data_IF_263387134069
#
_entry.id   IF_263387134069
#
_cell.length_a   1.000
_cell.length_b   1.000
_cell.length_c   1.000
_cell.angle_alpha   90.00
_cell.angle_beta   90.00
_cell.angle_gamma   90.00
#
_symmetry.space_group_name_H-M   'P 1'
#
loop_
_entity.id
_entity.type
_entity.pdbx_description
1 polymer ?
#
# COMPACT_ATOMS: atom_id res chain seq x y z
N UNK A 1 -9.30 -26.72 -0.75
CA UNK A 1 -8.23 -25.24 -1.27
C UNK A 1 -7.47 -24.33 -0.67
N UNK A 2 -6.38 -23.73 -0.62
CA UNK A 2 -5.83 -22.57 -0.17
C UNK A 2 -5.62 -21.78 -0.93
N UNK A 3 -6.10 -20.79 -0.18
CA UNK A 3 -6.31 -19.43 -0.81
C UNK A 3 -4.67 -18.76 -0.29
N UNK A 4 -4.63 -18.59 -1.38
CA UNK A 4 -2.87 -17.32 -1.13
C UNK A 4 -3.56 -15.83 -0.38
N UNK A 5 -2.56 -15.64 0.12
CA UNK A 5 -2.97 -14.36 0.95
C UNK A 5 -2.12 -13.16 0.00
N UNK A 6 -2.48 -12.31 -0.75
CA UNK A 6 -1.52 -11.01 -1.04
C UNK A 6 -0.87 -10.00 -0.47
N UNK A 7 0.47 -10.05 -0.12
CA UNK A 7 0.59 -9.05 0.96
C UNK A 7 1.93 -7.74 0.37
N UNK A 8 1.25 -6.58 1.15
CA UNK A 8 2.46 -5.38 0.79
C UNK A 8 2.75 -5.13 1.30
N UNK A 9 4.00 -4.92 1.40
CA UNK A 9 5.48 -4.12 2.28
C UNK A 9 5.99 -3.53 1.94
N UNK A 10 6.84 -2.72 2.68
CA UNK A 10 7.56 -1.31 2.32
C UNK A 10 9.62 -1.71 2.92
N UNK A 11 10.30 -2.32 2.62
CA UNK A 11 11.50 -2.45 2.91
C UNK A 11 12.12 -1.18 3.99
N UNK A 12 12.38 -1.73 4.93
CA UNK A 12 13.31 -0.44 6.08
C UNK A 12 14.44 -0.19 5.38
N UNK A 13 14.63 -0.92 4.89
CA UNK A 13 16.37 -0.89 4.26
C UNK A 13 16.24 0.13 2.84
N UNK A 14 15.65 -0.71 2.14
CA UNK A 14 15.93 0.41 0.78
C UNK A 14 14.75 1.05 0.16
N UNK A 15 13.80 0.49 1.02
CA UNK A 15 12.50 2.04 1.06
C UNK A 15 11.59 1.15 -0.13
N UNK A 16 11.65 0.79 -1.02
CA UNK A 16 11.00 -0.24 -1.79
C UNK A 16 9.50 -0.69 -1.66
N UNK A 17 8.82 -1.06 -2.65
CA UNK A 17 7.15 -1.58 -2.00
C UNK A 17 7.40 -2.88 -3.00
N UNK A 18 7.20 -3.65 -1.89
CA UNK A 18 6.91 -5.00 -2.53
C UNK A 18 5.89 -5.61 -1.93
N UNK A 19 5.47 -6.84 -3.17
CA UNK A 19 3.73 -7.26 -3.05
C UNK A 19 4.96 -8.94 -3.82
N UNK A 20 3.68 -9.49 -3.10
CA UNK A 20 3.48 -11.49 -3.59
C UNK A 20 2.67 -11.93 -2.58
N UNK A 21 3.08 -13.38 -2.22
CA UNK A 21 2.11 -13.99 -1.24
C UNK A 21 3.50 -14.29 -0.16
N UNK A 22 2.41 -14.62 0.46
CA UNK A 22 3.54 -15.68 1.89
C UNK A 22 2.50 -16.92 2.33
N UNK A 23 3.39 -17.16 2.74
CA UNK A 23 3.12 -18.62 3.63
C UNK A 23 1.75 -19.02 4.28
N UNK A 24 0.97 -19.96 4.77
CA UNK A 24 -0.10 -20.04 5.51
C UNK A 24 0.43 -19.05 7.09
N UNK A 25 1.30 -18.82 7.43
CA UNK A 25 1.40 -18.11 8.90
C UNK A 25 1.53 -16.90 8.39
N UNK A 26 1.96 -16.33 7.07
CA UNK A 26 2.06 -14.92 6.94
C UNK A 26 3.55 -14.65 7.49
N UNK A 27 4.36 -15.05 7.85
CA UNK A 27 5.52 -15.23 8.47
C UNK A 27 7.18 -15.49 7.33
N UNK A 28 6.39 -15.62 6.34
CA UNK A 28 7.96 -15.56 5.36
C UNK A 28 7.00 -15.21 4.16
N UNK A 29 7.73 -14.78 3.09
CA UNK A 29 7.46 -14.75 1.79
C UNK A 29 7.47 -15.76 1.19
N UNK A 30 6.52 -16.05 0.19
CA UNK A 30 6.83 -17.49 -1.04
C UNK A 30 6.95 -16.80 -1.94
N UNK A 31 6.67 -15.40 -2.72
CA UNK A 31 7.00 -14.62 -3.37
C UNK A 31 6.90 -13.60 -3.26
N UNK A 32 8.03 -12.74 -4.40
CA UNK A 32 7.83 -11.75 -3.69
C UNK A 32 8.56 -10.56 -5.16
N UNK A 33 7.44 -9.50 -5.39
CA UNK A 33 8.39 -8.56 -6.36
C UNK A 33 8.22 -7.13 -6.19
N UNK A 34 9.67 -6.57 -6.76
CA UNK A 34 9.37 -5.18 -6.35
C UNK A 34 8.29 -4.31 -7.46
N UNK A 35 7.33 -3.89 -6.33
CA UNK A 35 6.64 -3.06 -7.16
C UNK A 35 6.08 -1.54 -7.01
N UNK A 36 7.59 -1.37 -6.98
CA UNK A 36 7.39 0.11 -5.87
C UNK A 36 6.38 1.23 -6.91
N UNK A 37 6.62 1.17 -8.24
CA UNK A 37 6.69 2.35 -9.27
C UNK A 37 5.15 2.29 -9.38
N UNK A 38 4.59 0.76 -9.77
CA UNK A 38 3.43 0.31 -10.17
C UNK A 38 2.05 1.03 -9.36
N UNK A 39 3.20 0.58 -7.53
CA UNK A 39 1.98 1.08 -6.73
C UNK A 39 1.69 2.24 -6.06
N UNK A 40 3.07 3.43 -6.96
CA UNK A 40 2.87 4.54 -6.51
C UNK A 40 1.91 5.09 -7.87
N UNK A 41 2.10 4.70 -8.75
CA UNK A 41 1.19 5.65 -10.21
C UNK A 41 -0.06 4.73 -9.54
N UNK A 42 -0.37 3.66 -9.21
CA UNK A 42 -1.62 2.68 -8.90
C UNK A 42 -2.38 3.74 -7.41
N UNK A 43 -1.69 4.39 -6.14
CA UNK A 43 -1.93 5.21 -5.72
C UNK A 43 -2.74 6.63 -6.31
N UNK A 44 -1.99 6.91 -6.90
CA UNK A 44 -2.01 8.80 -7.54
C UNK A 44 -3.07 8.61 -8.64
N UNK A 45 -3.40 7.51 -9.43
CA UNK A 45 -4.85 7.67 -10.22
C UNK A 45 -5.50 7.17 -9.38
N UNK A 46 -5.91 6.27 -8.00
CA UNK A 46 -7.09 6.30 -7.24
C UNK A 46 -6.89 7.60 -6.69
N UNK A 47 -6.05 8.61 -6.07
CA UNK A 47 -6.38 9.97 -5.03
C UNK A 47 -6.87 10.57 -6.38
N UNK A 48 -6.35 10.99 -7.37
CA UNK A 48 -7.48 12.05 -8.30
C UNK A 48 -8.34 11.29 -8.81
N UNK A 49 -8.97 10.45 -8.57
CA UNK A 49 -10.10 9.42 -8.93
C UNK A 49 -10.96 10.22 -8.04
N UNK A 50 -10.51 9.72 -6.90
CA UNK A 50 -11.09 9.90 -5.48
C UNK A 50 -11.56 11.59 -5.21
N UNK A 51 -10.86 12.43 -6.15
CA UNK A 51 -11.43 14.12 -5.93
C UNK A 51 -10.39 14.31 -4.63
N UNK A 52 -10.30 13.61 -3.27
CA UNK A 52 -10.33 14.22 -2.04
C UNK A 52 -8.97 13.45 -1.81
N UNK A 53 -8.42 14.12 -0.32
CA UNK A 53 -7.33 13.12 -0.06
C UNK A 53 -7.45 11.91 0.94
N UNK A 54 -6.59 10.67 0.74
CA UNK A 54 -7.22 9.78 1.30
C UNK A 54 -6.74 9.91 2.59
N UNK A 55 -7.35 9.32 3.85
CA UNK A 55 -7.02 9.34 4.90
C UNK A 55 -7.04 7.48 5.33
N UNK A 56 -5.49 7.31 6.43
CA UNK A 56 -5.53 5.98 6.10
C UNK A 56 -5.65 6.01 8.17
N UNK A 57 -6.59 5.47 8.31
CA UNK A 57 -7.10 5.58 10.20
C UNK A 57 -6.22 3.66 10.73
N UNK A 58 -6.09 3.74 11.71
CA UNK A 58 -5.69 2.85 12.35
C UNK A 58 -6.16 2.46 13.98
N UNK A 59 -6.05 1.85 14.00
CA UNK A 59 -6.67 0.94 15.19
C UNK A 59 -5.95 0.89 16.43
N UNK A 60 -5.54 1.90 17.51
CA UNK A 60 -5.25 2.13 18.68
C UNK A 60 -5.26 0.59 19.46
N UNK A 61 -4.58 0.46 20.69
CA UNK A 61 -4.37 -0.80 21.43
C UNK A 61 -5.77 -0.80 22.07
N UNK A 62 -6.44 0.66 22.53
CA UNK A 62 -7.24 0.76 23.45
C UNK A 62 -8.76 0.16 22.49
N UNK A 63 -9.14 0.29 21.22
CA UNK A 63 -9.79 -0.19 20.25
C UNK A 63 -10.24 1.18 19.51
N UNK A 64 -10.11 2.24 19.61
CA UNK A 64 -10.21 3.36 19.07
C UNK A 64 -9.43 3.66 17.90
N UNK A 65 -10.21 4.09 16.72
CA UNK A 65 -10.27 4.44 15.91
C UNK A 65 -9.45 5.58 15.27
N UNK A 66 -8.00 6.15 15.01
CA UNK A 66 -7.63 7.03 14.80
C UNK A 66 -7.00 7.43 13.39
N UNK A 67 -6.77 8.49 12.90
CA UNK A 67 -6.42 8.99 11.74
C UNK A 67 -4.78 9.15 11.37
N UNK A 68 -4.30 8.52 10.98
CA UNK A 68 -2.99 8.41 10.97
C UNK A 68 -1.58 8.82 9.72
N UNK A 69 -2.61 8.73 8.70
CA UNK A 69 -1.75 9.87 7.53
C UNK A 69 -3.08 9.92 6.77
N UNK A 70 -2.44 11.00 6.11
CA UNK A 70 -3.05 11.31 4.63
C UNK A 70 -2.46 11.54 3.31
N UNK A 71 -3.19 10.99 2.45
CA UNK A 71 -2.30 10.97 1.22
C UNK A 71 -3.02 12.08 0.33
N UNK A 72 -2.06 13.32 -0.05
CA UNK A 72 -2.60 14.15 -1.47
C UNK A 72 -1.98 13.48 -1.95
N UNK A 73 -1.89 13.58 -3.33
CA UNK A 73 -1.47 14.15 -4.62
C UNK A 73 -1.71 15.12 -5.56
N UNK A 74 -0.87 15.46 -6.10
CA UNK A 74 -1.03 16.90 -6.98
C UNK A 74 -0.22 16.23 -8.58
N UNK A 75 -1.17 16.36 -9.59
CA UNK A 75 -1.02 16.80 -10.78
C UNK A 75 -0.27 17.32 -11.18
N UNK A 76 0.92 17.26 -11.92
CA UNK A 76 2.20 18.28 -12.32
C UNK A 76 1.88 18.32 -13.56
N UNK A 77 0.85 17.92 -14.21
CA UNK A 77 1.06 17.58 -15.86
C UNK A 77 0.25 16.97 -16.52
N UNK A 78 0.03 16.92 -18.09
CA UNK A 78 -0.93 15.93 -18.36
C UNK A 78 -0.55 15.44 -19.04
N UNK A 79 -0.64 13.84 -18.75
CA UNK A 79 0.04 13.09 -19.71
C UNK A 79 -0.24 12.53 -21.09
N UNK A 80 0.11 12.55 -21.79
CA UNK A 80 0.39 12.15 -23.15
C UNK A 80 0.48 11.03 -23.61
#
# INVERSE_FOLDING_TARGET
MTVKQIKVGVSPITNQIFVGYTNKKGDTWTTKQDATTEILFAVAEHAIAFGKPIILSEESACGKFYEKYKITVEQIGDAK
#
